data_IF_973064596868
#
_entry.id   IF_973064596868
#
_cell.length_a   1.000
_cell.length_b   1.000
_cell.length_c   1.000
_cell.angle_alpha   90.00
_cell.angle_beta   90.00
_cell.angle_gamma   90.00
#
_symmetry.space_group_name_H-M   'P 1'
#
loop_
_entity.id
_entity.type
_entity.pdbx_description
1 polymer ?
#
# COMPACT_ATOMS: atom_id res chain seq x y z
N UNK A 1 37.14 -39.03 -59.37
CA UNK A 1 37.27 -40.10 -59.51
C UNK A 1 35.95 -40.84 -58.80
N UNK A 2 35.53 -41.35 -59.32
CA UNK A 2 34.59 -43.04 -58.89
C UNK A 2 34.42 -42.94 -57.36
N UNK A 3 32.88 -43.29 -57.61
CA UNK A 3 31.73 -44.07 -57.93
C UNK A 3 31.39 -44.73 -56.54
N UNK A 4 30.57 -45.53 -55.93
CA UNK A 4 29.30 -46.13 -56.35
C UNK A 4 28.72 -46.47 -55.35
N UNK A 5 26.97 -46.44 -55.15
CA UNK A 5 25.98 -47.54 -55.09
C UNK A 5 25.62 -48.54 -53.77
N UNK A 6 25.12 -49.22 -53.26
CA UNK A 6 23.54 -49.47 -53.47
C UNK A 6 23.55 -49.41 -52.22
N UNK A 7 21.96 -49.59 -51.40
CA UNK A 7 20.72 -50.63 -52.06
C UNK A 7 20.21 -50.73 -50.54
N UNK A 8 18.42 -50.47 -51.13
CA UNK A 8 17.53 -50.64 -50.14
C UNK A 8 17.13 -51.75 -49.76
N UNK A 9 16.52 -51.76 -48.77
CA UNK A 9 15.66 -52.52 -48.28
C UNK A 9 14.13 -51.82 -47.20
N UNK A 10 13.06 -52.15 -48.36
CA UNK A 10 11.88 -51.74 -47.40
C UNK A 10 11.34 -53.23 -46.73
N UNK A 11 10.65 -52.96 -45.82
CA UNK A 11 9.69 -53.83 -45.37
C UNK A 11 8.59 -53.19 -44.91
N UNK A 12 7.19 -53.09 -45.60
CA UNK A 12 5.54 -52.85 -44.92
C UNK A 12 5.27 -54.02 -44.22
N UNK A 13 4.65 -53.59 -43.15
CA UNK A 13 3.33 -54.96 -42.79
C UNK A 13 2.35 -53.91 -42.13
N UNK A 14 1.00 -54.45 -42.24
CA UNK A 14 0.08 -53.35 -42.28
C UNK A 14 -0.52 -54.11 -41.38
N UNK A 15 -1.65 -53.32 -40.91
CA UNK A 15 -3.05 -54.06 -40.55
C UNK A 15 -3.60 -54.30 -39.27
N UNK A 16 -4.94 -53.65 -38.49
CA UNK A 16 -5.70 -54.08 -38.49
C UNK A 16 -6.82 -52.81 -36.97
N UNK A 17 -7.67 -52.66 -38.61
CA UNK A 17 -9.57 -52.10 -37.90
C UNK A 17 -9.85 -53.12 -37.18
N UNK A 18 -10.81 -53.01 -36.17
CA UNK A 18 -11.59 -53.80 -35.45
C UNK A 18 -12.50 -52.99 -35.12
N UNK A 19 -13.79 -52.34 -36.32
CA UNK A 19 -14.96 -51.72 -35.92
C UNK A 19 -15.48 -53.01 -35.18
N UNK A 20 -16.53 -52.35 -33.97
CA UNK A 20 -17.81 -53.07 -33.81
C UNK A 20 -18.89 -51.95 -33.68
N UNK A 21 -19.76 -51.56 -34.33
CA UNK A 21 -20.94 -51.14 -34.15
C UNK A 21 -21.61 -51.63 -33.24
N UNK A 22 -23.04 -51.05 -32.69
CA UNK A 22 -24.35 -51.41 -32.70
C UNK A 22 -24.78 -51.59 -31.08
N UNK A 23 -25.64 -51.42 -30.27
CA UNK A 23 -27.10 -51.31 -30.14
C UNK A 23 -27.71 -50.47 -29.40
N UNK A 24 -28.31 -49.73 -29.81
CA UNK A 24 -29.33 -48.59 -29.39
C UNK A 24 -30.12 -49.35 -28.06
N UNK A 25 -30.05 -48.60 -26.89
CA UNK A 25 -31.28 -48.12 -25.89
C UNK A 25 -31.82 -47.31 -25.36
N UNK A 26 -33.08 -46.54 -25.50
CA UNK A 26 -33.28 -44.93 -24.58
C UNK A 26 -32.91 -45.65 -22.99
N UNK A 27 -32.61 -44.32 -22.77
CA UNK A 27 -32.09 -43.99 -21.18
C UNK A 27 -32.34 -42.38 -20.87
N UNK A 28 -33.18 -41.78 -20.42
CA UNK A 28 -33.23 -40.43 -20.20
C UNK A 28 -32.48 -39.79 -19.06
N UNK A 29 -30.99 -40.04 -19.15
CA UNK A 29 -30.39 -39.16 -18.24
C UNK A 29 -29.81 -38.06 -18.36
N UNK A 30 -30.21 -37.43 -17.18
CA UNK A 30 -29.58 -35.37 -17.33
C UNK A 30 -28.11 -35.80 -17.12
N UNK A 31 -27.38 -35.83 -17.89
CA UNK A 31 -26.06 -35.50 -17.51
C UNK A 31 -25.27 -34.18 -17.21
N UNK A 32 -25.26 -33.63 -15.72
CA UNK A 32 -24.85 -32.36 -15.28
C UNK A 32 -23.46 -32.29 -16.06
N UNK A 33 -23.19 -31.82 -16.90
CA UNK A 33 -21.82 -30.80 -17.17
C UNK A 33 -20.57 -30.19 -15.70
N UNK A 34 -20.75 -30.70 -15.67
CA UNK A 34 -19.60 -30.05 -14.09
C UNK A 34 -18.60 -30.11 -15.06
N UNK A 35 -18.41 -28.65 -15.55
CA UNK A 35 -17.37 -28.03 -16.20
C UNK A 35 -16.92 -27.51 -15.04
N UNK A 36 -16.07 -28.76 -14.74
CA UNK A 36 -14.94 -28.36 -13.46
C UNK A 36 -13.87 -27.64 -14.68
N UNK A 37 -13.76 -26.22 -14.32
CA UNK A 37 -12.94 -25.50 -14.46
C UNK A 37 -11.48 -25.45 -13.99
N UNK A 38 -10.74 -26.67 -14.49
CA UNK A 38 -9.62 -26.35 -14.07
C UNK A 38 -8.61 -25.19 -13.30
N UNK A 39 -8.68 -24.53 -12.49
CA UNK A 39 -7.77 -23.57 -12.11
C UNK A 39 -6.81 -24.53 -11.27
N UNK A 40 -5.76 -23.97 -12.64
CA UNK A 40 -4.32 -24.78 -12.78
C UNK A 40 -3.85 -23.89 -11.55
N UNK A 41 -3.47 -24.18 -10.59
CA UNK A 41 -3.29 -23.06 -9.26
C UNK A 41 -1.57 -22.11 -10.09
N UNK A 42 -1.76 -21.04 -10.12
CA UNK A 42 -0.96 -20.49 -10.84
C UNK A 42 0.64 -20.76 -9.79
N UNK A 43 1.61 -21.36 -10.44
CA UNK A 43 3.07 -21.84 -10.08
C UNK A 43 4.21 -20.81 -9.94
N UNK A 44 4.73 -20.53 -9.16
CA UNK A 44 6.05 -19.61 -9.00
C UNK A 44 7.19 -20.47 -8.92
N UNK A 45 8.24 -20.25 -10.37
CA UNK A 45 9.12 -21.29 -10.29
C UNK A 45 10.07 -20.96 -9.54
N UNK A 46 11.12 -22.20 -8.98
CA UNK A 46 12.24 -22.03 -7.88
C UNK A 46 13.00 -21.08 -8.75
N UNK A 47 13.48 -19.94 -8.05
CA UNK A 47 14.66 -18.97 -8.54
C UNK A 47 13.72 -18.10 -9.70
N UNK A 48 12.35 -17.74 -9.51
CA UNK A 48 11.88 -17.05 -10.41
C UNK A 48 12.26 -15.53 -10.31
N UNK A 49 12.00 -14.70 -11.04
CA UNK A 49 12.17 -13.48 -11.04
C UNK A 49 10.76 -12.66 -10.89
N UNK A 50 10.69 -11.72 -9.63
CA UNK A 50 9.69 -10.78 -8.77
C UNK A 50 10.14 -9.76 -9.31
N UNK A 51 9.20 -9.03 -10.04
CA UNK A 51 9.30 -7.67 -10.29
C UNK A 51 8.54 -6.66 -9.02
N UNK A 52 9.29 -5.88 -8.33
CA UNK A 52 9.14 -4.49 -7.40
C UNK A 52 8.39 -3.67 -8.04
N UNK A 53 7.33 -2.97 -8.21
CA UNK A 53 7.55 -1.32 -8.77
C UNK A 53 6.98 -0.46 -7.41
N UNK A 54 7.77 0.33 -6.93
CA UNK A 54 7.24 1.30 -6.09
C UNK A 54 6.99 2.92 -6.67
N UNK A 55 6.02 3.09 -6.10
CA UNK A 55 5.61 4.74 -6.57
C UNK A 55 7.04 5.84 -6.47
N UNK A 56 7.56 5.94 -5.22
CA UNK A 56 8.66 6.96 -5.67
C UNK A 56 9.69 6.04 -3.83
N UNK A 57 11.05 7.20 -4.33
CA UNK A 57 11.63 7.27 -2.79
C UNK A 57 11.67 7.73 -2.95
N UNK A 58 10.73 9.24 -2.14
CA UNK A 58 10.71 10.56 -1.40
C UNK A 58 10.05 10.23 -0.19
N UNK A 59 9.98 9.35 0.38
CA UNK A 59 9.42 8.97 1.86
C UNK A 59 10.23 7.56 2.79
N UNK A 60 10.37 7.07 3.52
CA UNK A 60 11.45 6.73 4.48
C UNK A 60 10.71 5.50 4.32
N UNK A 61 9.13 5.24 4.36
CA UNK A 61 8.77 3.48 4.00
C UNK A 61 9.03 2.78 2.96
N UNK A 62 9.28 4.29 1.65
CA UNK A 62 9.58 3.69 0.33
C UNK A 62 10.52 2.99 -0.08
N UNK A 63 11.93 3.61 0.58
CA UNK A 63 13.35 3.30 0.43
C UNK A 63 13.74 2.30 1.76
N UNK A 64 13.44 2.26 2.40
CA UNK A 64 12.75 0.83 3.24
C UNK A 64 12.21 -0.35 2.64
N UNK A 65 11.43 0.09 1.79
CA UNK A 65 10.76 -1.38 0.82
C UNK A 65 11.18 -1.64 -0.28
N UNK A 66 12.16 -0.69 -1.04
CA UNK A 66 12.99 -1.03 -2.07
C UNK A 66 14.07 -1.71 -1.86
N UNK A 67 14.62 -1.32 -0.05
CA UNK A 67 15.98 -2.54 0.49
C UNK A 67 15.34 -3.42 0.61
N UNK A 68 14.76 -3.44 1.18
CA UNK A 68 14.35 -4.93 2.01
C UNK A 68 13.73 -5.87 1.11
N UNK A 69 12.92 -5.30 -0.14
CA UNK A 69 12.27 -6.25 -0.92
C UNK A 69 13.78 -6.85 -1.39
N UNK A 70 14.85 -5.97 -2.06
CA UNK A 70 16.18 -6.62 -2.57
C UNK A 70 17.23 -7.78 -1.98
N UNK A 71 16.83 -7.41 -0.84
CA UNK A 71 17.31 -7.91 0.18
C UNK A 71 16.83 -9.70 0.42
N UNK A 72 15.54 -9.71 0.94
CA UNK A 72 14.85 -10.72 1.33
C UNK A 72 14.94 -11.70 -0.02
N UNK A 73 13.89 -11.08 -0.90
CA UNK A 73 13.87 -11.79 -2.49
C UNK A 73 15.33 -12.63 -3.05
N UNK A 74 16.54 -12.13 -2.70
CA UNK A 74 17.66 -12.57 -3.21
C UNK A 74 18.01 -13.52 -1.98
N UNK A 75 17.64 -13.26 -0.62
CA UNK A 75 17.97 -14.17 0.47
C UNK A 75 17.21 -15.27 0.26
N UNK A 76 15.82 -15.01 -0.30
CA UNK A 76 15.14 -16.69 -0.64
C UNK A 76 15.24 -16.95 -1.62
N UNK A 77 16.19 -16.53 -2.33
CA UNK A 77 16.73 -17.41 -3.94
C UNK A 77 16.12 -17.05 -5.39
N UNK A 78 15.05 -15.85 -4.86
CA UNK A 78 14.61 -15.36 -5.69
C UNK A 78 15.23 -14.37 -6.69
N UNK A 79 14.69 -14.30 -8.14
CA UNK A 79 15.94 -12.98 -8.85
C UNK A 79 14.73 -11.34 -8.57
N UNK A 80 15.04 -10.91 -7.98
CA UNK A 80 14.52 -9.44 -7.42
C UNK A 80 14.70 -8.12 -8.91
N UNK A 81 13.88 -7.65 -9.19
CA UNK A 81 13.58 -6.72 -10.26
C UNK A 81 12.64 -4.96 -9.65
N UNK A 82 13.69 -4.18 -8.53
CA UNK A 82 13.05 -3.36 -8.14
C UNK A 82 13.46 -1.88 -8.56
N UNK A 83 12.42 -1.50 -8.80
CA UNK A 83 12.09 0.00 -9.77
C UNK A 83 11.28 1.00 -9.14
N UNK A 84 11.59 2.14 -8.71
CA UNK A 84 10.47 3.45 -8.49
C UNK A 84 10.24 4.07 -9.38
N UNK A 85 8.84 4.72 -9.67
CA UNK A 85 8.64 5.24 -10.68
C UNK A 85 8.50 6.64 -11.00
N UNK A 86 9.36 7.22 -9.40
CA UNK A 86 9.34 8.69 -9.33
C UNK A 86 8.18 9.49 -9.27
N UNK A 87 7.64 8.79 -9.07
CA UNK A 87 5.83 9.45 -8.79
C UNK A 87 5.27 10.01 -10.27
N UNK A 88 5.62 8.87 -11.08
CA UNK A 88 4.88 9.48 -12.69
C UNK A 88 4.65 7.87 -12.95
N UNK A 89 3.22 8.00 -13.30
CA UNK A 89 2.71 6.89 -13.90
C UNK A 89 2.78 6.57 -14.83
N UNK A 90 3.41 7.54 -16.21
CA UNK A 90 3.70 6.83 -17.54
C UNK A 90 5.28 6.04 -17.31
N UNK A 91 6.26 6.28 -15.93
CA UNK A 91 7.28 5.72 -15.56
C UNK A 91 6.63 4.60 -15.04
N UNK A 92 6.23 4.19 -14.21
CA UNK A 92 5.63 2.92 -13.74
C UNK A 92 5.03 2.23 -14.66
N UNK A 93 4.63 1.88 -15.79
CA UNK A 93 4.15 1.52 -16.97
C UNK A 93 5.16 0.90 -17.30
N UNK A 94 6.05 2.13 -17.96
CA UNK A 94 7.18 1.55 -18.55
C UNK A 94 7.84 0.31 -18.10
N UNK A 95 8.55 0.68 -16.40
CA UNK A 95 8.78 -0.19 -15.88
C UNK A 95 8.21 -1.38 -15.49
N UNK A 96 6.85 -2.05 -15.36
CA UNK A 96 5.49 -2.85 -15.17
C UNK A 96 6.00 -3.72 -16.48
N UNK A 97 6.10 -2.96 -17.70
CA UNK A 97 6.12 -3.63 -18.81
C UNK A 97 7.99 -4.27 -19.40
N UNK A 98 8.55 -3.59 -19.22
CA UNK A 98 9.80 -4.01 -18.74
C UNK A 98 9.89 -5.07 -17.75
N UNK A 99 9.57 -5.29 -16.74
CA UNK A 99 9.48 -6.69 -15.77
C UNK A 99 8.90 -7.64 -16.42
N UNK A 100 7.72 -7.71 -17.27
CA UNK A 100 7.02 -8.52 -18.21
C UNK A 100 7.77 -9.18 -19.03
N UNK A 101 8.75 -8.27 -19.74
CA UNK A 101 9.88 -8.38 -20.64
C UNK A 101 10.91 -9.59 -20.42
N UNK A 102 11.14 -8.46 -18.78
CA UNK A 102 12.24 -9.43 -18.03
C UNK A 102 11.99 -11.20 -18.07
N UNK A 103 10.60 -11.55 -18.00
CA UNK A 103 10.20 -12.86 -17.39
C UNK A 103 9.75 -12.96 -15.75
N UNK A 104 9.21 -11.63 -15.54
CA UNK A 104 8.89 -11.73 -13.99
C UNK A 104 7.83 -13.24 -14.33
N UNK A 105 7.73 -13.82 -13.23
CA UNK A 105 6.80 -14.72 -13.02
C UNK A 105 5.30 -13.89 -11.57
N UNK A 106 5.84 -13.02 -10.62
CA UNK A 106 5.34 -12.29 -10.17
C UNK A 106 5.54 -10.94 -9.65
N UNK A 107 4.49 -9.82 -9.57
CA UNK A 107 4.60 -8.56 -10.10
C UNK A 107 4.05 -8.02 -8.60
N UNK A 108 4.96 -7.16 -7.75
CA UNK A 108 4.32 -6.86 -6.67
C UNK A 108 4.11 -5.10 -6.99
N UNK A 109 3.19 -4.65 -6.58
CA UNK A 109 2.93 -3.00 -6.82
C UNK A 109 2.02 -2.38 -6.31
N UNK A 110 3.01 -1.49 -5.51
CA UNK A 110 2.58 -0.09 -4.80
C UNK A 110 2.45 1.23 -5.54
N UNK A 111 0.93 1.26 -6.49
CA UNK A 111 0.78 2.11 -7.70
C UNK A 111 0.72 3.67 -6.92
N UNK A 112 1.32 4.29 -8.16
CA UNK A 112 1.20 6.30 -8.02
C UNK A 112 -0.17 6.76 -7.84
N UNK A 113 -0.88 6.32 -8.92
CA UNK A 113 -2.10 6.43 -8.93
C UNK A 113 -3.27 4.92 -9.57
N UNK A 114 -4.41 4.57 -8.09
CA UNK A 114 -4.59 3.18 -7.97
C UNK A 114 -5.67 2.87 -9.30
N UNK A 115 -5.89 4.29 -10.13
CA UNK A 115 -6.62 4.13 -11.33
C UNK A 115 -6.18 3.76 -12.32
N UNK A 116 -4.83 3.92 -12.61
CA UNK A 116 -4.12 4.36 -13.58
C UNK A 116 -3.21 3.14 -14.84
N UNK A 117 -3.40 2.19 -13.45
CA UNK A 117 -2.43 1.12 -14.37
C UNK A 117 -3.06 -0.77 -14.84
N UNK A 118 -4.80 0.06 -15.01
CA UNK A 118 -5.40 -1.39 -14.74
C UNK A 118 -5.03 -1.71 -16.58
N UNK A 119 -4.65 -1.08 -17.64
CA UNK A 119 -4.05 -1.81 -19.27
C UNK A 119 -3.06 -2.96 -18.77
N UNK A 120 -2.05 -2.07 -18.26
CA UNK A 120 -0.57 -2.89 -18.80
C UNK A 120 -0.83 -4.28 -17.50
N UNK A 121 -1.22 -4.29 -16.42
CA UNK A 121 -1.57 -5.01 -15.87
C UNK A 121 -2.39 -6.18 -16.13
N UNK A 122 -3.30 -6.12 -17.17
CA UNK A 122 -4.11 -7.05 -17.60
C UNK A 122 -3.51 -7.62 -18.57
N UNK A 123 -2.46 -6.75 -19.00
CA UNK A 123 -1.49 -7.40 -20.15
C UNK A 123 -0.62 -8.08 -19.64
N UNK A 124 -0.16 -8.18 -18.15
CA UNK A 124 0.90 -8.37 -17.61
C UNK A 124 -0.06 -10.11 -17.02
N UNK A 125 -1.12 -10.10 -16.49
CA UNK A 125 -2.13 -11.08 -15.94
C UNK A 125 -2.54 -12.09 -17.52
N UNK A 126 -2.62 -11.85 -18.33
CA UNK A 126 -2.64 -12.72 -19.95
C UNK A 126 -1.64 -12.90 -20.08
N UNK A 127 -0.84 -12.63 -19.72
CA UNK A 127 0.91 -13.38 -19.81
C UNK A 127 1.12 -14.25 -18.45
N UNK A 128 -0.21 -15.26 -17.27
CA UNK A 128 -0.18 -15.09 -16.51
C UNK A 128 1.38 -14.86 -15.53
N UNK A 129 1.15 -13.88 -15.51
CA UNK A 129 1.55 -13.44 -14.12
C UNK A 129 0.95 -13.19 -13.02
N UNK A 130 0.80 -13.30 -11.74
CA UNK A 130 0.31 -12.96 -10.83
C UNK A 130 0.57 -11.47 -9.85
N UNK A 131 -0.03 -10.79 -10.10
CA UNK A 131 -0.44 -9.20 -9.54
C UNK A 131 -0.74 -9.02 -7.92
N UNK A 132 0.65 -9.00 -7.32
CA UNK A 132 0.22 -8.41 -5.63
C UNK A 132 0.04 -6.80 -5.90
N UNK A 133 -0.96 -6.18 -4.97
CA UNK A 133 -1.27 -4.90 -4.90
C UNK A 133 -0.27 -5.01 -3.41
N UNK A 134 0.59 -3.46 -3.38
CA UNK A 134 1.07 -3.49 -1.90
C UNK A 134 1.06 -2.12 -1.57
N UNK A 135 0.83 -1.78 -0.24
CA UNK A 135 0.68 -0.84 0.75
C UNK A 135 -0.97 -0.50 -0.13
N UNK A 136 -1.67 -0.21 -1.08
CA UNK A 136 -1.83 0.43 -1.82
C UNK A 136 -3.13 -0.25 -3.04
N UNK A 137 -4.24 -0.23 -2.57
CA UNK A 137 -5.19 -0.66 -3.74
C UNK A 137 -5.10 -0.12 -5.18
N UNK A 138 -4.97 -1.47 -6.01
CA UNK A 138 -5.36 -1.22 -7.46
C UNK A 138 -6.43 -1.10 -7.80
N UNK A 139 -7.49 -0.47 -8.46
CA UNK A 139 -8.44 -0.12 -8.76
C UNK A 139 -8.85 0.10 -9.94
N UNK A 140 -10.16 -0.53 -10.61
CA UNK A 140 -11.14 -0.39 -11.75
C UNK A 140 -10.10 -1.70 -12.44
N UNK A 141 -9.38 -2.81 -12.33
CA UNK A 141 -8.79 -3.61 -12.96
C UNK A 141 -9.28 -5.38 -12.40
N UNK A 142 -9.63 -5.77 -13.07
CA UNK A 142 -9.61 -7.40 -13.20
C UNK A 142 -8.02 -7.95 -12.69
N UNK A 143 -6.84 -7.78 -12.91
CA UNK A 143 -5.93 -8.01 -12.63
C UNK A 143 -4.98 -8.11 -11.83
N UNK A 144 -5.84 -7.68 -10.24
CA UNK A 144 -5.47 -7.88 -9.31
C UNK A 144 -5.42 -8.99 -8.12
N UNK A 145 -4.71 -9.99 -8.02
CA UNK A 145 -4.64 -11.43 -7.34
C UNK A 145 -5.12 -11.02 -5.81
N UNK A 146 -4.36 -10.13 -5.38
CA UNK A 146 -4.51 -9.82 -3.94
C UNK A 146 -4.19 -8.49 -3.19
N UNK A 147 -3.86 -7.69 -2.33
CA UNK A 147 -3.30 -6.53 -1.81
C UNK A 147 -2.78 -6.69 -0.60
N UNK A 148 -1.64 -6.62 -0.52
CA UNK A 148 -0.98 -6.47 1.05
C UNK A 148 -0.92 -4.80 1.75
N UNK A 149 -2.06 -4.55 2.81
CA UNK A 149 -1.75 -3.19 3.01
C UNK A 149 -2.04 -3.29 4.72
N UNK A 150 -2.25 -1.98 5.40
CA UNK A 150 -2.46 -2.11 6.29
C UNK A 150 -4.06 -1.29 6.71
N UNK A 151 -4.67 -1.72 7.79
CA UNK A 151 -6.07 -0.85 7.78
C UNK A 151 -6.36 0.35 7.91
N UNK A 152 -7.19 0.49 6.36
CA UNK A 152 -6.79 2.25 5.64
C UNK A 152 -7.85 3.07 7.00
N UNK A 153 -8.67 2.48 6.78
CA UNK A 153 -10.08 3.27 7.56
C UNK A 153 -9.39 3.38 8.90
N UNK A 154 -8.90 2.18 9.57
CA UNK A 154 -8.33 2.26 11.47
C UNK A 154 -7.31 2.98 11.60
N UNK A 155 -6.49 2.58 10.41
CA UNK A 155 -5.48 4.25 10.01
C UNK A 155 -5.79 5.81 10.54
N UNK A 156 -6.49 5.98 9.81
CA UNK A 156 -7.51 7.38 10.36
C UNK A 156 -8.37 7.64 11.29
N UNK A 157 -9.03 6.85 11.62
CA UNK A 157 -9.79 6.44 13.14
C UNK A 157 -8.76 6.74 14.05
N UNK A 158 -7.30 6.19 14.35
CA UNK A 158 -6.39 6.21 15.04
C UNK A 158 -5.76 7.47 15.52
N UNK A 159 -5.66 8.09 14.19
CA UNK A 159 -4.73 9.52 14.19
C UNK A 159 -5.67 10.59 14.58
N UNK A 160 -7.31 10.36 14.78
CA UNK A 160 -8.39 11.38 15.07
C UNK A 160 -8.12 10.86 16.35
N UNK A 161 -8.20 10.07 16.80
CA UNK A 161 -8.11 9.24 18.28
C UNK A 161 -7.41 9.94 19.18
N UNK A 162 -6.14 9.76 18.43
CA UNK A 162 -4.79 10.32 19.26
C UNK A 162 -4.29 11.73 19.01
N UNK A 163 -5.01 12.46 17.74
CA UNK A 163 -5.37 14.01 18.37
C UNK A 163 -6.39 14.86 19.19
N UNK A 164 -7.73 13.80 19.34
CA UNK A 164 -8.27 14.35 20.60
C UNK A 164 -8.07 13.86 22.19
N UNK A 165 -7.43 12.90 22.31
CA UNK A 165 -6.26 12.56 23.03
C UNK A 165 -5.20 13.66 23.83
N UNK A 166 -4.43 14.15 22.28
CA UNK A 166 -3.69 15.06 23.03
C UNK A 166 -3.92 16.63 23.02
N UNK A 167 -5.18 16.92 22.70
CA UNK A 167 -6.16 18.09 22.44
C UNK A 167 -6.08 18.19 24.08
N UNK A 168 -6.84 17.30 25.05
CA UNK A 168 -7.21 16.97 26.17
C UNK A 168 -6.18 17.16 26.99
N UNK A 169 -5.15 16.52 26.79
CA UNK A 169 -3.49 16.31 27.26
C UNK A 169 -2.96 17.47 27.37
N UNK A 170 -3.09 18.42 26.02
CA UNK A 170 -1.80 19.64 26.28
C UNK A 170 -2.59 21.02 26.34
N UNK A 171 -4.00 20.84 25.49
CA UNK A 171 -4.32 22.32 25.25
C UNK A 171 -5.59 22.28 26.26
N UNK A 172 -5.97 21.71 27.08
CA UNK A 172 -6.95 21.66 28.44
C UNK A 172 -8.09 21.44 27.84
N UNK A 173 -9.19 22.90 27.72
CA UNK A 173 -10.65 22.35 28.10
C UNK A 173 -11.22 23.01 26.75
N UNK A 174 -12.20 22.20 25.81
CA UNK A 174 -12.71 22.38 24.85
C UNK A 174 -13.71 23.67 24.57
N UNK A 175 -13.90 24.41 23.70
CA UNK A 175 -13.96 24.16 22.14
C UNK A 175 -12.22 24.60 22.04
N UNK A 176 -11.83 23.33 20.40
CA UNK A 176 -10.32 23.34 20.29
C UNK A 176 -10.82 24.14 18.71
N UNK A 177 -9.24 24.97 18.34
CA UNK A 177 -9.38 25.37 16.89
C UNK A 177 -8.47 24.58 16.10
N UNK A 178 -8.94 23.44 15.17
CA UNK A 178 -8.37 22.88 14.84
C UNK A 178 -7.99 22.97 12.95
N UNK A 179 -7.10 22.43 12.00
CA UNK A 179 -6.99 22.19 10.84
C UNK A 179 -7.11 20.83 10.58
N UNK A 180 -7.59 20.57 8.92
CA UNK A 180 -7.65 18.70 8.58
C UNK A 180 -6.88 19.44 7.72
N UNK A 181 -5.40 18.24 7.08
CA UNK A 181 -4.89 17.92 6.33
C UNK A 181 -4.96 16.64 5.74
N UNK A 182 -5.39 16.35 4.29
CA UNK A 182 -5.59 15.07 4.06
C UNK A 182 -4.53 14.84 2.66
N UNK A 183 -3.79 13.30 2.33
CA UNK A 183 -3.35 12.69 1.57
C UNK A 183 -3.09 13.36 0.29
N UNK A 184 -2.34 12.62 -0.58
CA UNK A 184 -2.64 13.22 -2.62
C UNK A 184 -4.10 12.38 -2.63
N UNK A 185 -4.51 12.58 -3.58
CA UNK A 185 -6.14 12.30 -4.22
C UNK A 185 -5.98 11.57 -5.39
N UNK A 186 -4.54 10.93 -5.83
CA UNK A 186 -4.53 9.78 -6.42
C UNK A 186 -3.84 8.76 -5.58
N UNK A 187 -4.01 8.72 -4.30
CA UNK A 187 -3.97 7.27 -3.68
C UNK A 187 -4.65 6.93 -2.77
N UNK A 188 -5.47 5.67 -3.17
CA UNK A 188 -6.77 5.19 -2.73
C UNK A 188 -6.72 5.23 -1.74
N UNK A 189 -5.63 4.60 -0.23
CA UNK A 189 -5.56 5.05 0.42
C UNK A 189 -6.04 6.27 1.68
N UNK A 190 -5.61 7.43 0.75
CA UNK A 190 -5.70 9.27 0.90
C UNK A 190 -6.90 9.33 1.60
N UNK A 191 -7.91 8.90 0.66
CA UNK A 191 -9.47 8.82 1.21
C UNK A 191 -9.65 8.76 2.21
N UNK A 192 -9.25 7.07 2.26
CA UNK A 192 -9.67 6.21 3.86
C UNK A 192 -9.46 6.34 4.61
N UNK A 193 -7.69 6.92 4.84
CA UNK A 193 -7.46 7.98 5.99
C UNK A 193 -8.33 9.13 6.37
N UNK A 194 -8.50 9.67 6.17
CA UNK A 194 -9.47 10.76 5.86
C UNK A 194 -11.14 10.57 6.29
N UNK A 195 -11.56 9.77 5.34
CA UNK A 195 -12.96 9.39 6.44
C UNK A 195 -12.76 8.34 7.55
N UNK A 196 -11.86 8.02 7.77
CA UNK A 196 -11.43 6.78 9.38
C UNK A 196 -11.68 8.14 9.94
N UNK A 197 -10.40 9.18 10.01
CA UNK A 197 -10.63 10.01 10.70
C UNK A 197 -11.57 10.66 10.58
N UNK A 198 -12.43 11.36 9.46
CA UNK A 198 -14.06 12.16 9.75
C UNK A 198 -14.83 11.18 10.53
N UNK A 199 -14.72 10.09 10.53
CA UNK A 199 -15.86 8.96 11.51
C UNK A 199 -15.63 9.16 13.19
N UNK A 200 -14.63 9.75 13.54
CA UNK A 200 -14.37 10.18 14.97
C UNK A 200 -14.63 11.94 15.25
N UNK A 201 -14.10 12.75 14.18
CA UNK A 201 -13.87 14.11 14.59
C UNK A 201 -15.59 14.48 14.03
N UNK A 202 -15.81 13.94 13.06
CA UNK A 202 -17.13 15.02 12.80
C UNK A 202 -18.38 15.14 13.83
N UNK A 203 -18.94 13.91 14.77
CA UNK A 203 -19.45 14.40 15.63
C UNK A 203 -19.09 15.34 16.76
N UNK A 204 -17.73 15.49 17.18
CA UNK A 204 -17.35 16.68 18.30
C UNK A 204 -17.01 18.22 17.07
N UNK A 205 -17.26 18.09 15.63
CA UNK A 205 -17.26 19.47 14.70
C UNK A 205 -18.33 19.12 15.12
N UNK A 206 -19.67 18.50 14.80
CA UNK A 206 -21.27 19.41 14.84
C UNK A 206 -21.44 19.37 16.35
N UNK A 207 -21.54 19.09 17.48
CA UNK A 207 -21.60 19.31 18.71
C UNK A 207 -20.39 20.82 19.14
N UNK A 208 -19.78 20.78 19.04
CA UNK A 208 -18.92 22.13 18.61
C UNK A 208 -17.26 22.12 19.55
N UNK A 209 -16.91 21.10 20.13
CA UNK A 209 -16.69 20.02 20.99
C UNK A 209 -14.55 21.02 19.92
N UNK A 210 -15.23 20.67 18.73
CA UNK A 210 -14.12 20.80 17.70
C UNK A 210 -14.31 22.46 16.90
N UNK A 211 -13.64 23.35 16.12
CA UNK A 211 -13.85 24.01 15.48
C UNK A 211 -12.78 24.13 14.61
N UNK A 212 -13.06 23.72 12.89
CA UNK A 212 -12.38 23.71 12.08
C UNK A 212 -12.07 25.11 11.36
N UNK A 213 -11.78 25.85 12.14
CA UNK A 213 -11.74 27.82 11.74
C UNK A 213 -11.50 27.79 10.27
N UNK A 214 -11.02 27.49 9.57
CA UNK A 214 -11.07 27.91 8.10
C UNK A 214 -12.45 27.17 7.29
N UNK A 215 -13.19 26.21 7.69
CA UNK A 215 -13.97 25.64 7.09
C UNK A 215 -14.00 24.59 6.35
N UNK A 216 -12.23 24.05 5.83
CA UNK A 216 -11.76 23.39 5.14
C UNK A 216 -12.67 21.97 5.63
N UNK A 217 -13.67 21.28 5.24
CA UNK A 217 -14.02 20.08 5.81
C UNK A 217 -14.31 18.71 5.21
N UNK A 218 -14.36 19.03 3.90
CA UNK A 218 -14.02 18.21 2.70
C UNK A 218 -12.42 17.59 2.29
N UNK A 219 -12.52 16.55 1.93
CA UNK A 219 -11.50 15.70 1.49
C UNK A 219 -10.59 16.62 0.73
N UNK A 220 -11.31 17.36 -0.18
CA UNK A 220 -10.85 17.70 -1.76
C UNK A 220 -9.89 19.14 -1.04
N UNK A 221 -10.71 19.70 -0.07
CA UNK A 221 -10.09 20.75 0.38
C UNK A 221 -8.97 20.92 1.48
N UNK A 222 -8.80 19.41 1.54
CA UNK A 222 -7.48 19.26 2.65
C UNK A 222 -6.95 18.09 2.11
N UNK A 223 -6.52 18.06 0.99
CA UNK A 223 -6.17 17.06 0.15
C UNK A 223 -4.49 17.56 0.00
N UNK A 224 -3.44 17.23 -0.19
CA UNK A 224 -2.22 17.59 -0.15
C UNK A 224 -1.86 16.94 -1.38
N UNK A 225 -1.40 17.10 -2.63
CA UNK A 225 -1.65 16.87 -3.96
C UNK A 225 0.02 16.02 -3.91
N UNK A 226 0.24 15.17 -4.45
CA UNK A 226 1.33 14.06 -4.63
C UNK A 226 2.24 14.05 -3.01
N UNK A 227 1.30 14.23 -1.84
CA UNK A 227 2.01 14.06 -0.55
C UNK A 227 3.41 14.57 -0.35
N UNK A 228 3.00 16.27 -1.19
CA UNK A 228 4.02 17.07 -1.28
C UNK A 228 4.11 18.05 0.53
N UNK A 229 5.01 17.94 0.89
CA UNK A 229 5.19 18.41 2.42
C UNK A 229 5.29 20.05 2.01
N UNK A 230 5.59 20.70 0.82
CA UNK A 230 6.32 22.25 0.72
C UNK A 230 4.68 22.71 -0.07
N UNK A 231 3.89 22.07 -0.18
CA UNK A 231 2.36 22.38 -0.81
C UNK A 231 1.74 22.18 0.75
N UNK A 232 1.30 21.47 1.23
CA UNK A 232 1.27 21.59 2.81
C UNK A 232 1.73 22.77 3.82
N UNK A 233 3.19 22.95 3.75
CA UNK A 233 3.60 24.01 4.33
C UNK A 233 3.00 25.14 3.52
N UNK A 234 2.64 25.36 2.43
CA UNK A 234 2.01 26.68 1.60
C UNK A 234 0.74 26.76 2.03
N UNK A 235 0.24 25.60 2.19
CA UNK A 235 -1.41 25.82 2.78
C UNK A 235 -1.28 26.16 4.31
N UNK A 236 -0.61 25.40 5.25
CA UNK A 236 -0.38 25.97 6.75
C UNK A 236 0.02 27.85 6.88
N UNK A 237 0.88 27.98 6.10
CA UNK A 237 1.28 29.38 6.46
C UNK A 237 0.12 30.38 5.44
N UNK A 238 -0.38 29.69 4.47
CA UNK A 238 -1.75 30.64 4.09
C UNK A 238 -3.07 30.43 5.44
N UNK A 239 -2.88 29.53 6.07
CA UNK A 239 -4.14 29.33 7.23
C UNK A 239 -3.81 30.15 8.35
N UNK A 240 -2.55 29.98 8.93
CA UNK A 240 -1.88 30.99 10.01
C UNK A 240 -1.87 32.41 9.24
N UNK A 241 -2.05 32.92 8.08
CA UNK A 241 -1.70 34.17 8.38
C UNK A 241 -3.58 34.73 7.52
N UNK A 242 -4.47 33.69 7.36
CA UNK A 242 -5.47 34.52 6.83
C UNK A 242 -6.53 34.08 7.96
N UNK A 243 -6.67 32.68 8.79
CA UNK A 243 -8.00 32.36 9.80
C UNK A 243 -6.98 32.49 11.15
N UNK A 244 -5.60 32.58 11.43
CA UNK A 244 -5.41 32.12 12.64
C UNK A 244 -4.44 33.49 13.08
N UNK A 245 -5.03 34.72 12.49
CA UNK A 245 -3.71 35.78 12.76
C UNK A 245 -4.33 36.49 13.83
N UNK A 246 -5.21 35.89 14.45
CA UNK A 246 -5.89 36.59 16.12
C UNK A 246 -6.65 35.64 16.93
N UNK A 247 -6.45 34.31 16.12
CA UNK A 247 -6.67 33.05 16.98
C UNK A 247 -4.84 32.09 17.17
N UNK A 248 -5.32 31.16 18.30
CA UNK A 248 -4.29 29.77 18.58
C UNK A 248 -4.37 28.96 17.74
N UNK A 249 -3.97 28.12 17.20
CA UNK A 249 -4.38 26.95 16.41
C UNK A 249 -4.07 25.58 17.63
N UNK A 250 -4.60 25.07 18.24
CA UNK A 250 -4.59 23.63 18.75
C UNK A 250 -4.34 22.38 18.61
N UNK A 251 -4.79 22.13 17.63
CA UNK A 251 -4.49 20.93 16.62
C UNK A 251 -4.84 20.84 15.26
N UNK A 252 -3.88 19.83 14.75
CA UNK A 252 -4.34 19.75 13.25
C UNK A 252 -3.91 18.23 13.07
N UNK A 253 -4.95 17.75 12.21
CA UNK A 253 -5.09 16.49 11.57
C UNK A 253 -4.24 16.09 10.07
N UNK A 254 -3.19 15.48 10.74
CA UNK A 254 -1.88 15.45 9.42
C UNK A 254 -1.86 14.03 9.10
N UNK A 255 -1.86 13.43 7.81
CA UNK A 255 -2.62 12.56 7.40
C UNK A 255 -0.85 11.66 7.40
N UNK A 256 0.02 12.33 7.21
CA UNK A 256 1.68 11.51 7.29
C UNK A 256 2.67 12.84 8.34
N UNK A 257 3.92 11.89 8.57
CA UNK A 257 4.92 12.23 9.17
C UNK A 257 5.77 13.65 8.36
N UNK A 258 5.65 13.47 7.47
CA UNK A 258 6.68 14.59 6.52
C UNK A 258 5.77 16.07 6.20
N UNK A 259 4.26 15.83 5.79
CA UNK A 259 3.19 16.98 6.40
C UNK A 259 3.43 17.03 7.89
N UNK A 260 3.11 16.15 8.83
CA UNK A 260 3.28 16.84 10.12
C UNK A 260 4.24 17.89 10.50
N UNK A 261 5.73 17.49 10.02
CA UNK A 261 6.90 18.33 10.33
C UNK A 261 6.65 19.89 9.56
N UNK A 262 6.19 19.54 8.24
CA UNK A 262 6.00 20.90 7.76
C UNK A 262 5.06 21.75 8.14
N UNK A 263 3.44 21.17 8.93
CA UNK A 263 2.62 22.12 9.77
C UNK A 263 3.62 22.44 10.97
N UNK A 264 4.13 21.78 11.59
CA UNK A 264 4.89 22.13 12.83
C UNK A 264 6.31 23.44 12.86
N UNK A 265 6.32 22.80 11.25
CA UNK A 265 7.96 24.13 11.05
C UNK A 265 6.82 25.51 10.38
N UNK A 266 5.56 25.49 9.93
CA UNK A 266 4.75 26.71 9.78
C UNK A 266 4.29 27.54 10.91
N UNK A 267 4.18 26.81 11.96
CA UNK A 267 3.66 27.26 13.22
C UNK A 267 4.84 27.72 13.90
N UNK A 268 6.00 27.51 13.90
CA UNK A 268 7.17 27.88 14.17
C UNK A 268 7.24 29.09 14.00
N UNK A 269 7.50 28.98 12.76
CA UNK A 269 7.57 30.61 11.59
C UNK A 269 6.84 31.43 12.07
N UNK A 270 5.55 31.15 12.17
CA UNK A 270 4.62 32.30 12.34
C UNK A 270 4.30 32.59 13.98
N UNK A 271 5.41 31.97 14.91
CA UNK A 271 5.18 32.78 16.44
C UNK A 271 4.10 32.18 17.02
N UNK A 272 3.46 30.85 16.54
CA UNK A 272 2.17 30.21 17.44
C UNK A 272 2.86 29.13 18.47
N UNK A 273 2.07 29.00 19.12
CA UNK A 273 2.55 27.64 19.99
C UNK A 273 2.09 26.63 18.81
N UNK A 274 2.95 25.66 18.97
CA UNK A 274 3.48 24.22 18.56
C UNK A 274 1.61 23.39 18.51
N UNK A 275 0.79 23.12 17.56
CA UNK A 275 -0.08 22.56 17.96
C UNK A 275 -0.08 21.09 18.25
N UNK A 276 -1.07 20.28 18.79
CA UNK A 276 -1.43 19.13 18.81
C UNK A 276 -1.11 18.48 17.37
N UNK A 277 -0.26 17.47 16.54
CA UNK A 277 -0.29 17.47 15.53
C UNK A 277 0.02 15.39 15.20
N UNK A 278 -0.97 14.95 14.34
CA UNK A 278 -0.89 13.38 14.38
C UNK A 278 0.00 13.56 12.82
N UNK A 279 0.56 11.74 12.98
CA UNK A 279 1.36 11.77 11.89
C UNK A 279 0.76 10.36 11.53
N UNK A 280 1.88 9.70 10.56
CA UNK A 280 1.48 8.54 10.13
C UNK A 280 2.70 7.76 9.16
N UNK A 281 3.41 6.69 9.47
CA UNK A 281 4.31 6.01 8.80
C UNK A 281 5.89 5.70 9.97
N UNK A 282 5.81 6.54 11.20
CA UNK A 282 6.64 6.38 12.29
C UNK A 282 7.78 7.01 11.60
N UNK A 283 8.33 8.12 10.83
CA UNK A 283 9.72 8.03 10.12
C UNK A 283 10.98 8.84 11.09
N UNK A 284 11.67 8.07 11.47
CA UNK A 284 12.79 8.39 12.11
C UNK A 284 12.92 10.12 12.93
N UNK A 285 12.61 11.22 11.34
CA UNK A 285 13.06 12.51 12.28
C UNK A 285 11.28 12.86 13.14
N UNK A 286 10.52 12.17 12.34
CA UNK A 286 9.24 12.32 13.73
C UNK A 286 8.68 11.69 14.95
N UNK A 287 9.80 10.22 15.26
CA UNK A 287 10.10 9.75 16.16
C UNK A 287 11.46 10.65 17.15
N UNK A 288 12.26 11.24 16.47
CA UNK A 288 12.80 12.44 17.35
C UNK A 288 12.20 13.85 17.91
N UNK A 289 11.19 13.99 17.25
CA UNK A 289 9.96 15.03 17.54
C UNK A 289 9.10 14.67 18.34
N UNK A 290 8.35 13.29 18.43
CA UNK A 290 7.72 12.84 19.68
C UNK A 290 8.46 12.55 20.59
N UNK A 291 9.66 12.02 20.58
CA UNK A 291 10.64 11.69 21.77
C UNK A 291 10.46 13.16 22.30
N UNK A 292 11.02 14.28 21.68
CA UNK A 292 11.41 15.55 22.33
C UNK A 292 9.65 16.37 22.99
N UNK A 293 8.54 15.75 22.21
CA UNK A 293 7.32 16.45 22.77
C UNK A 293 7.15 17.50 21.43
N UNK A 294 7.58 17.76 20.44
CA UNK A 294 7.48 18.42 19.25
C UNK A 294 6.56 18.20 18.47
N UNK A 295 6.02 16.94 18.19
CA UNK A 295 5.12 16.04 17.10
C UNK A 295 4.18 15.27 18.57
N UNK A 296 2.71 15.20 18.23
CA UNK A 296 2.31 14.21 19.60
C UNK A 296 2.67 12.76 18.91
N UNK A 297 1.75 12.60 17.80
CA UNK A 297 2.02 11.04 17.56
C UNK A 297 1.80 11.03 16.34
N UNK A 298 2.42 9.69 15.93
CA UNK A 298 2.28 9.13 14.66
C UNK A 298 1.80 7.46 14.74
N UNK A 299 1.17 7.34 13.15
CA UNK A 299 0.64 5.71 13.64
C UNK A 299 1.93 5.15 12.73
N UNK A 300 2.13 4.09 13.43
CA UNK A 300 3.49 2.79 12.73
C UNK A 300 2.35 2.07 11.90
N UNK A 301 3.28 1.75 10.52
CA UNK A 301 2.96 1.22 9.64
C UNK A 301 4.17 0.37 9.26
N UNK A 302 5.34 -0.34 9.86
CA UNK A 302 6.12 -0.81 9.52
C UNK A 302 6.40 -1.58 8.72
N UNK A 303 7.45 -1.10 7.65
CA UNK A 303 7.49 -1.70 6.41
C UNK A 303 8.11 -3.03 6.39
N UNK A 304 8.72 -3.53 7.38
CA UNK A 304 9.29 -5.19 7.02
C UNK A 304 7.63 -6.14 7.55
N UNK A 305 7.28 -5.84 7.93
CA UNK A 305 5.55 -6.45 7.74
C UNK A 305 4.99 -6.49 6.66
N UNK A 306 5.02 -5.60 6.32
CA UNK A 306 4.08 -5.18 4.84
C UNK A 306 4.90 -6.21 3.65
N UNK A 307 6.33 -6.37 4.05
CA UNK A 307 7.17 -7.15 2.92
C UNK A 307 7.02 -8.84 3.23
N UNK A 308 7.09 -9.08 4.53
CA UNK A 308 7.05 -10.16 5.41
C UNK A 308 6.11 -10.60 5.07
N UNK A 309 4.61 -10.19 5.18
CA UNK A 309 3.32 -10.72 4.43
C UNK A 309 3.19 -10.91 3.07
N UNK A 310 4.06 -10.61 2.25
CA UNK A 310 4.49 -10.09 0.45
C UNK A 310 4.79 -11.82 0.33
N UNK A 311 6.07 -11.46 0.97
CA UNK A 311 7.08 -12.50 1.09
C UNK A 311 6.54 -14.10 1.03
N UNK A 312 5.52 -14.18 2.24
CA UNK A 312 4.63 -15.24 2.47
C UNK A 312 4.16 -15.68 1.65
N UNK A 313 3.24 -14.58 0.72
CA UNK A 313 2.31 -14.48 -0.85
C UNK A 313 3.12 -15.59 -1.64
N UNK A 314 4.63 -14.73 -1.72
CA UNK A 314 5.06 -15.54 -2.95
C UNK A 314 5.56 -16.69 -2.64
N UNK A 315 6.02 -17.27 -1.21
CA UNK A 315 6.32 -18.43 -0.92
C UNK A 315 5.79 -18.98 -0.83
N UNK A 316 4.23 -19.20 -0.85
CA UNK A 316 3.30 -20.22 -0.71
C UNK A 316 2.98 -20.32 -2.35
N UNK A 317 2.94 -19.31 -3.49
CA UNK A 317 2.75 -19.40 -4.94
C UNK A 317 3.76 -20.22 -5.62
N UNK A 318 4.95 -20.46 -4.75
CA UNK A 318 6.48 -21.29 -5.39
C UNK A 318 6.15 -22.11 -4.87
N UNK A 319 5.38 -22.83 -3.55
CA UNK A 319 5.07 -23.89 -3.04
C UNK A 319 4.36 -24.82 -3.79
N UNK A 320 3.51 -24.13 -4.20
CA UNK A 320 2.56 -24.74 -5.27
C UNK A 320 0.69 -24.71 -4.63
N UNK A 321 1.05 -24.07 -3.33
CA UNK A 321 -0.50 -23.60 -2.60
C UNK A 321 -1.10 -22.77 -2.90
N UNK A 322 -0.46 -21.98 -4.06
CA UNK A 322 -1.90 -21.00 -4.56
C UNK A 322 -1.33 -19.59 -3.48
N UNK A 323 -2.57 -18.29 -3.64
CA UNK A 323 -2.67 -17.64 -2.96
C UNK A 323 -3.16 -18.02 -1.28
N UNK A 324 -2.28 -17.58 -0.24
CA UNK A 324 -3.12 -18.23 1.14
C UNK A 324 -4.44 -18.25 1.57
N UNK A 325 -5.12 -17.94 2.52
CA UNK A 325 -6.20 -17.54 3.00
C UNK A 325 -6.37 -15.78 3.39
N UNK A 326 -6.68 -15.06 2.84
CA UNK A 326 -6.88 -13.47 2.98
C UNK A 326 -7.63 -13.52 4.30
N UNK A 327 -7.67 -12.39 4.73
CA UNK A 327 -8.10 -12.35 6.13
C UNK A 327 -9.28 -10.92 6.16
N UNK A 328 -8.90 -10.48 4.74
CA UNK A 328 -10.34 -9.49 4.84
C UNK A 328 -10.45 -8.96 2.90
N UNK A 329 -11.14 -8.47 2.58
CA UNK A 329 -11.41 -8.51 0.93
C UNK A 329 -12.14 -7.05 0.96
N UNK A 330 -11.98 -5.98 0.31
CA UNK A 330 -12.43 -4.87 -0.37
C UNK A 330 -12.61 -4.77 -2.02
N UNK A 331 -13.30 -4.09 -2.22
CA UNK A 331 -14.12 -3.58 -3.77
C UNK A 331 -13.16 -2.74 -4.40
N UNK A 332 -12.40 -3.51 -5.52
CA UNK A 332 -11.66 -1.96 -6.35
C UNK A 332 -12.01 -1.16 -7.32
N UNK A 333 -13.48 -1.56 -7.22
CA UNK A 333 -14.41 -0.94 -8.21
C UNK A 333 -15.02 -1.69 -9.52
N UNK A 334 -14.52 -2.83 -9.87
CA UNK A 334 -15.10 -4.25 -10.90
C UNK A 334 -14.97 -5.34 -9.85
N UNK A 335 -14.43 -5.51 -8.98
CA UNK A 335 -14.35 -7.06 -8.16
C UNK A 335 -14.05 -6.88 -6.94
N UNK A 336 -14.69 -7.56 -5.90
CA UNK A 336 -13.98 -7.94 -4.22
C UNK A 336 -12.37 -8.58 -4.97
N UNK A 337 -11.06 -7.96 -3.97
CA UNK A 337 -10.16 -8.04 -4.02
C UNK A 337 -10.03 -8.85 -2.65
N UNK A 338 -8.71 -10.14 -2.45
CA UNK A 338 -8.67 -10.44 -1.11
C UNK A 338 -7.53 -9.52 -0.59
N UNK A 339 -7.70 -9.15 0.75
CA UNK A 339 -6.53 -8.45 1.10
C UNK A 339 -6.14 -9.10 2.45
N UNK A 340 -5.05 -9.04 2.60
CA UNK A 340 -3.99 -9.38 3.50
C UNK A 340 -3.76 -7.92 4.76
N UNK A 341 -4.61 -7.84 4.87
CA UNK A 341 -4.49 -6.88 6.36
C UNK A 341 -3.62 -6.74 7.18
N UNK A 342 -3.08 -5.82 7.39
CA UNK A 342 -1.90 -5.79 9.14
C UNK A 342 -2.12 -5.08 9.58
N UNK A 343 -2.59 -4.26 10.94
CA UNK A 343 -2.82 -3.98 12.22
C UNK A 343 -2.25 -2.89 12.56
N UNK A 344 -2.33 -1.43 12.51
CA UNK A 344 -1.76 0.06 12.85
C UNK A 344 -1.64 0.23 13.79
N UNK A 345 -0.41 0.77 14.39
CA UNK A 345 -0.39 1.34 15.82
C UNK A 345 -0.23 2.23 16.25
N UNK A 346 -0.97 2.89 17.05
CA UNK A 346 -0.29 4.86 17.40
C UNK A 346 0.85 4.46 18.07
N UNK A 347 2.00 5.69 18.38
CA UNK A 347 2.91 5.75 19.01
C UNK A 347 2.54 7.31 19.16
N UNK A 348 3.39 7.21 20.45
CA UNK A 348 3.31 8.61 21.62
C UNK A 348 4.21 8.80 22.30
N UNK A 349 5.11 9.84 23.03
CA UNK A 349 5.94 9.49 23.89
C UNK A 349 5.74 8.55 25.19
N UNK A 350 4.77 8.37 25.09
CA UNK A 350 3.62 7.18 26.75
C UNK A 350 4.29 6.17 26.02
N UNK A 351 4.64 5.61 24.84
CA UNK A 351 4.67 4.39 24.08
C UNK A 351 6.12 3.83 23.43
N UNK A 352 6.43 5.47 23.02
CA UNK A 352 7.69 5.13 22.07
C UNK A 352 8.77 4.45 22.05
N UNK A 353 8.78 4.25 23.39
CA UNK A 353 10.52 3.24 24.22
C UNK A 353 9.91 1.22 23.75
N UNK A 354 8.71 1.42 24.47
CA UNK A 354 8.19 -0.02 24.27
C UNK A 354 8.05 -0.41 22.76
N UNK A 355 7.62 0.02 21.80
CA UNK A 355 7.06 -0.01 20.47
C UNK A 355 8.53 0.08 19.67
N UNK A 356 9.27 0.35 19.92
CA UNK A 356 10.69 0.67 18.99
C UNK A 356 12.06 -0.47 20.11
N UNK A 357 11.67 -0.85 21.08
CA UNK A 357 12.48 -1.58 22.15
C UNK A 357 13.81 -3.26 21.41
N UNK A 358 12.88 -3.26 20.38
CA UNK A 358 13.68 -4.18 19.47
C UNK A 358 14.80 -3.44 18.62
N UNK A 359 14.48 -2.53 18.02
CA UNK A 359 14.73 -1.49 17.33
C UNK A 359 16.56 -0.61 17.56
N UNK A 360 17.36 -1.16 17.94
CA UNK A 360 18.51 -0.11 18.61
C UNK A 360 18.85 0.90 18.02
N UNK A 361 18.69 1.26 16.51
CA UNK A 361 19.17 2.44 15.61
C UNK A 361 17.76 3.41 16.06
N UNK A 362 16.54 3.12 15.83
CA UNK A 362 15.59 3.90 16.54
C UNK A 362 15.34 4.30 18.01
N UNK A 363 15.90 3.23 18.67
CA UNK A 363 16.23 3.63 20.55
C UNK A 363 17.18 4.29 20.36
N UNK A 364 18.59 5.15 19.65
CA UNK A 364 19.62 5.73 19.99
C UNK A 364 18.66 7.15 19.60
N UNK A 365 17.83 7.41 18.57
CA UNK A 365 16.97 8.56 17.83
C UNK A 365 16.21 8.65 19.10
N UNK A 366 15.68 7.74 19.45
CA UNK A 366 14.81 8.14 20.73
C UNK A 366 15.65 8.71 22.29
N UNK A 367 16.82 7.98 22.43
CA UNK A 367 17.80 8.46 23.70
C UNK A 367 18.36 10.22 23.48
N UNK A 368 18.74 10.23 22.42
CA UNK A 368 19.18 11.78 21.84
C UNK A 368 18.35 12.67 22.04
N UNK A 369 17.22 12.34 21.71
CA UNK A 369 16.09 13.99 21.79
C UNK A 369 15.18 14.03 22.91
N UNK A 370 15.38 13.14 23.70
CA UNK A 370 14.82 13.35 25.42
C UNK A 370 14.87 14.00 26.19
#
# INVERSE_FOLDING_TARGET
MKRRFTGLAAIAAATALTLSACSSDNGRGSESNDDATDDAAVTVSEGATVGVSLPWLGTQNWKEADTIFKADLAEAGYNPIVQAGDNKVANQQSQIQAMVEQGAEVLVVGPIDGTQLGTVLEDAQAAGITIIGYDRMIENTEAVDGVVQFGSVKTGEFQAEALLQGLEEEKGEAPYNIELFAGGPADPNAQLFFDGAMSVLQPKIDDGTLEVVSGQTDFTQAATQDWDNGKAQSRMDSLLSGNYADKEIDGVLSPNDGIARAIITSAEQAGQDIPVVSGLDAENESIAWIASGKQYSTVAKPTQELVDQTMEIIDSLAAGDGMPEANDSADNGVKDVDVYALEPTVVTQSNLEEFFADNDDVMEIINDNK
#
